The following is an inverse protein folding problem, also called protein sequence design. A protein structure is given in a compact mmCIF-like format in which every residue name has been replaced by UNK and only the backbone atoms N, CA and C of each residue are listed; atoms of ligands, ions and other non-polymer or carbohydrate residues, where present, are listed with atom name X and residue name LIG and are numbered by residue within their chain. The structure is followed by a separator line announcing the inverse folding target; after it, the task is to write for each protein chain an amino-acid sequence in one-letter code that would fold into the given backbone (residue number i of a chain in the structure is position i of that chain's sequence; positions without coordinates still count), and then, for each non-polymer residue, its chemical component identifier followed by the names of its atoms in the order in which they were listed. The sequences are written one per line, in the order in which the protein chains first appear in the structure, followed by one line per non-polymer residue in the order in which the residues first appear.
data_IF_028288289689
#
_entry.id   IF_028288289689
#
_cell.length_a   1.000
_cell.length_b   1.000
_cell.length_c   1.000
_cell.angle_alpha   90.00
_cell.angle_beta   90.00
_cell.angle_gamma   90.00
#
_symmetry.space_group_name_H-M   'P 1'
#
loop_
_entity.id
_entity.type
_entity.pdbx_description
1 polymer ?
#
# COMPACT_ATOMS: atom_id res chain seq x y z
N UNK A 1 1.29 14.11 -13.89
CA UNK A 1 1.54 13.06 -13.83
C UNK A 1 2.70 12.01 -13.98
N UNK A 2 3.76 11.14 -13.78
CA UNK A 2 4.71 10.48 -14.40
C UNK A 2 3.39 9.14 -14.67
N UNK A 3 3.47 8.85 -16.13
CA UNK A 3 2.92 7.11 -16.50
C UNK A 3 3.55 6.29 -15.98
N UNK A 4 2.98 4.90 -15.77
CA UNK A 4 3.37 3.58 -15.54
C UNK A 4 3.54 3.27 -16.57
N UNK A 5 4.55 3.03 -16.95
CA UNK A 5 5.09 2.01 -18.18
C UNK A 5 5.64 0.89 -17.66
N UNK A 6 4.73 -0.33 -18.08
CA UNK A 6 5.02 -1.37 -17.88
C UNK A 6 4.93 -2.49 -18.87
N UNK A 7 5.70 -2.56 -20.15
CA UNK A 7 5.64 -3.54 -21.01
C UNK A 7 5.60 -5.17 -20.77
N UNK A 8 5.60 -5.54 -19.29
CA UNK A 8 5.43 -6.88 -19.07
C UNK A 8 4.08 -7.24 -18.32
N UNK A 9 2.99 -7.69 -19.11
CA UNK A 9 1.31 -7.79 -18.73
C UNK A 9 1.46 -9.51 -18.66
N UNK A 10 0.59 -10.14 -17.49
CA UNK A 10 0.18 -10.98 -17.87
C UNK A 10 -1.28 -10.62 -19.39
N UNK A 11 -1.93 -12.00 -19.50
CA UNK A 11 -2.99 -11.94 -20.16
C UNK A 11 -4.42 -11.02 -20.15
N UNK A 12 -4.69 -11.04 -19.18
CA UNK A 12 -5.62 -10.15 -18.59
C UNK A 12 -5.49 -8.99 -18.27
N UNK A 13 -3.72 -8.21 -19.10
CA UNK A 13 -3.77 -6.91 -18.53
C UNK A 13 -3.04 -6.52 -16.88
N UNK A 14 -2.60 -7.19 -16.29
CA UNK A 14 -1.86 -7.43 -15.07
C UNK A 14 -0.63 -6.77 -14.73
N UNK A 15 -0.10 -6.29 -14.58
CA UNK A 15 1.21 -5.93 -14.25
C UNK A 15 2.06 -6.93 -13.92
N UNK A 16 3.30 -6.84 -14.43
CA UNK A 16 4.23 -7.93 -13.66
C UNK A 16 5.53 -7.09 -13.58
N UNK A 17 5.54 -6.98 -12.49
CA UNK A 17 6.43 -6.00 -11.94
C UNK A 17 7.15 -6.26 -10.19
N UNK A 18 8.14 -5.93 -9.74
CA UNK A 18 8.88 -6.29 -8.77
C UNK A 18 8.16 -5.43 -7.85
N UNK A 19 8.68 -5.34 -6.66
CA UNK A 19 8.49 -4.20 -5.26
C UNK A 19 9.23 -3.34 -5.93
N UNK A 20 10.77 -3.15 -6.24
CA UNK A 20 11.53 -2.62 -5.93
C UNK A 20 10.91 -1.34 -7.53
N UNK A 21 10.46 -1.93 -8.58
CA UNK A 21 9.99 -0.96 -9.92
C UNK A 21 8.56 -0.41 -9.57
N UNK A 22 7.81 -0.89 -8.31
CA UNK A 22 6.95 -0.63 -7.73
C UNK A 22 7.47 1.14 -6.88
N UNK A 23 7.92 0.73 -6.22
CA UNK A 23 9.10 1.52 -5.56
C UNK A 23 9.33 2.79 -5.93
N UNK A 24 9.73 2.62 -7.30
CA UNK A 24 11.07 3.22 -8.04
C UNK A 24 10.20 4.14 -8.69
N UNK A 25 8.54 3.27 -9.49
CA UNK A 25 7.86 4.54 -10.04
C UNK A 25 6.88 5.49 -9.05
N UNK A 26 6.70 4.67 -7.64
CA UNK A 26 5.86 6.08 -6.49
C UNK A 26 7.10 6.75 -6.08
N UNK A 27 8.04 7.03 -6.12
CA UNK A 27 8.92 7.76 -5.96
C UNK A 27 9.40 8.77 -6.95
N UNK A 28 9.28 8.04 -7.88
CA UNK A 28 9.30 9.59 -9.11
C UNK A 28 8.55 10.06 -8.96
N UNK A 29 6.68 9.80 -8.77
CA UNK A 29 5.82 10.25 -8.24
C UNK A 29 5.85 11.29 -7.75
N UNK A 30 6.84 11.64 -6.36
CA UNK A 30 6.80 11.63 -5.19
C UNK A 30 7.89 12.95 -5.55
N UNK A 31 8.35 12.59 -6.08
CA UNK A 31 9.58 13.86 -6.76
C UNK A 31 9.26 14.48 -7.91
N UNK A 32 8.02 14.30 -8.77
CA UNK A 32 7.63 15.25 -9.58
C UNK A 32 6.42 15.76 -8.80
N UNK A 33 5.81 15.27 -8.14
CA UNK A 33 4.95 16.03 -7.19
C UNK A 33 5.62 17.11 -6.19
N UNK A 34 5.65 16.61 -5.61
CA UNK A 34 7.17 17.28 -3.67
C UNK A 34 8.08 17.17 -3.29
N UNK A 35 9.14 17.55 -4.42
CA UNK A 35 10.95 16.63 -4.35
C UNK A 35 11.24 17.22 -2.89
N UNK A 36 11.15 18.03 -1.74
CA UNK A 36 11.06 18.14 -0.72
C UNK A 36 11.29 16.81 -0.26
N UNK A 37 10.15 16.08 0.04
CA UNK A 37 9.50 14.48 0.37
C UNK A 37 10.60 13.69 0.20
N UNK A 38 11.69 13.61 -1.02
CA UNK A 38 12.78 12.68 -1.26
C UNK A 38 14.03 13.44 -0.50
N UNK A 39 13.90 14.41 0.13
CA UNK A 39 15.00 15.56 1.08
C UNK A 39 14.93 15.20 2.08
N UNK A 40 13.78 15.29 2.49
CA UNK A 40 13.00 15.64 4.62
C UNK A 40 12.14 14.23 4.77
N UNK A 41 12.38 13.49 5.66
CA UNK A 41 11.36 13.09 5.98
C UNK A 41 10.16 13.91 6.37
N UNK A 42 8.49 13.89 5.89
CA UNK A 42 7.58 14.37 6.23
C UNK A 42 6.20 13.59 6.11
N UNK A 43 5.31 14.24 6.12
CA UNK A 43 3.88 13.91 5.56
C UNK A 43 3.53 13.95 4.48
N UNK A 44 2.76 13.39 3.77
CA UNK A 44 2.08 13.59 2.17
C UNK A 44 0.24 14.30 2.51
N UNK A 45 0.34 14.84 1.57
CA UNK A 45 -1.55 15.17 1.93
C UNK A 45 -2.13 14.28 0.45
N UNK A 46 -2.28 13.18 1.51
CA UNK A 46 -2.99 11.75 0.65
C UNK A 46 -4.16 12.72 -0.61
N UNK A 47 -4.89 13.16 -0.36
CA UNK A 47 -6.17 13.57 -0.62
C UNK A 47 -5.99 14.32 -2.03
N UNK A 48 -4.93 15.47 -1.18
CA UNK A 48 -4.49 16.33 -2.20
C UNK A 48 -3.60 15.87 -3.55
N UNK A 49 -2.53 14.54 -2.98
CA UNK A 49 -1.76 14.26 -3.65
C UNK A 49 -2.67 13.49 -5.01
N UNK A 50 -3.93 12.39 -4.57
CA UNK A 50 -4.39 12.00 -5.41
C UNK A 50 -5.39 12.50 -6.93
N UNK A 51 -6.14 13.96 -6.00
CA UNK A 51 -6.91 14.66 -6.53
C UNK A 51 -5.97 15.34 -7.51
N UNK A 52 -4.92 16.22 -7.18
CA UNK A 52 -4.63 17.27 -7.73
C UNK A 52 -3.30 16.95 -8.83
N UNK A 53 -3.27 15.56 -8.04
CA UNK A 53 -1.43 15.19 -8.87
C UNK A 53 -1.71 14.06 -9.59
N UNK A 54 -2.70 12.94 -8.88
CA UNK A 54 -2.73 11.61 -10.11
C UNK A 54 -4.07 11.98 -11.10
N UNK A 55 -4.97 13.78 -10.57
CA UNK A 55 -6.09 14.00 -11.58
C UNK A 55 -7.39 12.58 -11.41
N UNK A 56 -7.56 12.22 -10.02
CA UNK A 56 -8.50 11.18 -10.02
C UNK A 56 -9.31 11.72 -9.29
N UNK A 57 -10.83 11.50 -9.60
CA UNK A 57 -11.92 11.94 -8.97
C UNK A 57 -11.95 11.14 -7.24
N UNK A 58 -12.11 11.39 -6.55
CA UNK A 58 -12.33 11.14 -5.27
C UNK A 58 -13.39 11.47 -4.66
N UNK A 59 -14.54 10.13 -4.30
CA UNK A 59 -15.41 10.10 -3.77
C UNK A 59 -15.98 9.60 -2.51
N UNK A 60 -16.54 10.20 -1.33
CA UNK A 60 -16.72 9.24 -0.09
C UNK A 60 -18.44 9.20 0.14
N UNK A 61 -18.41 7.64 0.25
CA UNK A 61 -19.66 7.14 0.50
C UNK A 61 -19.63 6.07 1.89
N UNK A 62 -20.83 5.86 2.02
CA UNK A 62 -21.21 4.84 3.06
C UNK A 62 -20.96 3.17 2.02
N UNK A 63 -20.11 2.70 1.99
CA UNK A 63 -19.79 1.16 1.42
C UNK A 63 -19.07 0.07 2.65
N UNK A 64 -18.92 0.26 3.88
CA UNK A 64 -18.17 -0.78 4.47
C UNK A 64 -18.71 -1.66 4.56
N UNK A 65 -20.18 -2.16 4.08
CA UNK A 65 -21.12 -3.28 5.25
C UNK A 65 -22.41 -3.28 3.77
N UNK A 66 -21.39 -2.71 2.67
CA UNK A 66 -22.98 -3.29 1.43
C UNK A 66 -22.49 -4.56 0.91
N UNK A 67 -21.40 -5.20 0.89
CA UNK A 67 -21.31 -6.61 0.95
C UNK A 67 -21.53 -7.53 1.82
N UNK A 68 -22.25 -8.48 2.19
CA UNK A 68 -22.48 -8.70 3.27
C UNK A 68 -20.80 -10.09 3.36
N UNK A 69 -20.40 -9.82 4.92
CA UNK A 69 -19.39 -10.45 5.52
C UNK A 69 -18.06 -9.94 4.82
N UNK A 70 -18.03 -8.63 4.31
CA UNK A 70 -16.85 -7.82 3.73
C UNK A 70 -16.86 -6.09 4.27
N UNK A 71 -15.76 -5.83 4.83
CA UNK A 71 -15.86 -4.40 5.34
C UNK A 71 -14.92 -3.57 3.62
N UNK A 72 -15.39 -2.81 3.60
CA UNK A 72 -14.94 -2.36 2.08
C UNK A 72 -14.63 -0.81 2.45
N UNK A 73 -13.75 -0.72 2.34
CA UNK A 73 -12.48 0.81 3.03
C UNK A 73 -12.48 1.50 1.32
N UNK A 74 -12.48 1.20 0.35
CA UNK A 74 -11.85 2.02 -1.18
C UNK A 74 -12.29 0.93 -1.95
N UNK A 75 -12.78 1.85 -3.27
CA UNK A 75 -13.09 1.10 -4.31
C UNK A 75 -12.39 2.25 -5.64
N UNK A 76 -11.54 1.59 -6.34
CA UNK A 76 -11.20 2.13 -7.71
C UNK A 76 -12.27 1.33 -8.81
N UNK A 77 -12.98 2.19 -9.67
CA UNK A 77 -13.88 1.90 -10.48
C UNK A 77 -13.00 1.60 -11.92
N UNK A 78 -13.09 0.89 -12.64
CA UNK A 78 -12.31 0.29 -13.52
C UNK A 78 -12.82 0.94 -15.05
N UNK A 79 -14.41 0.49 -15.21
CA UNK A 79 -15.28 0.68 -16.08
C UNK A 79 -16.80 1.34 -15.34
N UNK A 80 -17.41 1.82 -15.87
CA UNK A 80 -19.07 2.83 -15.53
C UNK A 80 -19.29 1.80 -14.67
N UNK A 81 -20.03 1.66 -13.63
CA UNK A 81 -20.50 0.87 -12.86
C UNK A 81 -21.55 1.55 -12.22
N UNK A 82 -22.46 0.53 -11.56
CA UNK A 82 -23.67 0.34 -10.35
C UNK A 82 -22.98 -0.01 -9.20
N UNK A 83 -22.81 0.98 -8.01
CA UNK A 83 -22.19 0.47 -6.93
C UNK A 83 -23.42 1.29 -5.97
N UNK A 84 -23.62 -0.64 -4.95
CA UNK A 84 -24.57 -0.11 -3.74
C UNK A 84 -23.56 1.14 -2.65
N UNK A 85 -24.27 2.26 -2.33
CA UNK A 85 -24.38 2.57 -1.04
C UNK A 85 -24.98 2.47 -0.20
N UNK A 86 -24.98 2.59 1.23
CA UNK A 86 -26.03 2.90 2.06
C UNK A 86 -26.57 4.67 1.70
N UNK A 87 -28.14 4.80 2.19
CA UNK A 87 -28.42 6.25 2.86
C UNK A 87 -29.28 5.78 3.60
N UNK A 88 -30.02 7.42 4.02
CA UNK A 88 -30.91 7.66 5.12
C UNK A 88 -31.95 6.03 5.06
N UNK A 89 -32.43 6.11 3.67
CA UNK A 89 -33.47 5.17 3.08
C UNK A 89 -33.17 3.61 3.27
N UNK A 90 -31.80 3.74 3.03
CA UNK A 90 -31.16 1.98 2.59
C UNK A 90 -30.06 2.01 1.90
N UNK A 91 -30.02 0.43 1.30
CA UNK A 91 -29.27 0.54 0.05
C UNK A 91 -30.09 0.96 -1.43
N UNK A 92 -28.52 1.93 -1.91
CA UNK A 92 -29.12 2.42 -2.89
C UNK A 92 -27.93 2.42 -3.99
N UNK A 93 -28.61 2.02 -5.44
CA UNK A 93 -27.57 2.10 -6.69
C UNK A 93 -27.11 3.27 -7.30
N UNK A 94 -25.83 3.74 -7.69
CA UNK A 94 -25.06 4.80 -7.86
C UNK A 94 -24.61 4.54 -9.34
N UNK A 95 -24.57 4.94 -10.01
CA UNK A 95 -23.56 5.22 -11.16
C UNK A 95 -22.06 5.85 -11.03
N UNK A 96 -21.52 5.34 -10.86
CA UNK A 96 -19.42 5.65 -10.96
C UNK A 96 -19.57 6.03 -12.10
N UNK A 97 -18.75 6.50 -12.89
CA UNK A 97 -17.72 6.51 -13.75
C UNK A 97 -16.09 5.98 -13.66
N UNK A 98 -15.96 5.25 -14.53
CA UNK A 98 -14.22 4.79 -14.69
C UNK A 98 -13.66 5.64 -14.40
N UNK A 99 -12.61 5.07 -13.52
CA UNK A 99 -11.39 5.92 -13.14
C UNK A 99 -12.13 7.05 -11.74
N UNK A 100 -13.39 6.81 -11.49
CA UNK A 100 -12.89 7.38 -9.94
C UNK A 100 -12.94 6.22 -8.79
N UNK A 101 -12.45 6.83 -7.44
CA UNK A 101 -12.14 6.47 -6.51
C UNK A 101 -13.01 6.51 -5.10
N UNK A 102 -13.92 5.43 -5.34
CA UNK A 102 -14.52 5.71 -3.78
C UNK A 102 -13.94 5.28 -2.73
N UNK A 103 -14.10 5.99 -1.42
CA UNK A 103 -13.58 5.53 -0.18
C UNK A 103 -14.88 5.66 0.99
N UNK A 104 -14.50 4.97 1.85
CA UNK A 104 -15.66 4.84 2.62
C UNK A 104 -15.45 6.01 4.05
N UNK A 105 -17.13 6.27 3.94
CA UNK A 105 -17.15 7.00 5.17
C UNK A 105 -16.93 7.44 6.09
N UNK A 106 -16.16 5.86 6.92
CA UNK A 106 -15.75 5.71 8.35
C UNK A 106 -14.13 5.55 8.16
N UNK A 107 -13.58 5.25 7.04
CA UNK A 107 -12.06 6.18 6.85
C UNK A 107 -11.52 7.40 7.34
N UNK A 108 -12.50 8.78 6.73
CA UNK A 108 -12.45 9.68 6.62
C UNK A 108 -11.96 10.30 8.09
N UNK A 109 -11.38 10.87 8.52
CA UNK A 109 -10.87 11.34 9.87
C UNK A 109 -10.20 10.27 10.71
N UNK A 110 -10.03 9.35 9.63
CA UNK A 110 -8.93 8.80 10.99
C UNK A 110 -7.13 9.31 11.35
N UNK A 111 -7.03 8.96 12.59
CA UNK A 111 -5.78 9.68 12.71
C UNK A 111 -4.66 9.22 12.54
N UNK A 112 -5.05 7.31 12.49
CA UNK A 112 -3.99 6.30 12.51
C UNK A 112 -3.48 6.22 11.19
N UNK A 113 -3.41 7.04 10.57
CA UNK A 113 -2.60 7.13 9.30
C UNK A 113 -3.64 5.94 8.46
N UNK A 114 -4.65 5.85 8.76
CA UNK A 114 -5.58 4.52 7.68
C UNK A 114 -5.68 5.26 6.47
N UNK A 115 -6.34 6.09 7.06
CA UNK A 115 -6.92 7.09 5.82
C UNK A 115 -5.91 7.43 5.08
N UNK A 116 -4.89 7.75 5.10
CA UNK A 116 -3.87 8.40 4.43
C UNK A 116 -3.58 7.09 3.23
N UNK A 117 -3.27 5.85 3.76
CA UNK A 117 -2.54 4.64 3.14
C UNK A 117 -4.19 4.67 2.40
N UNK A 118 -5.40 4.14 2.58
CA UNK A 118 -6.43 3.45 1.93
C UNK A 118 -6.28 4.65 0.69
N UNK A 119 -6.77 5.92 0.60
CA UNK A 119 -6.65 6.85 -0.39
C UNK A 119 -5.70 6.61 -1.57
N UNK A 120 -4.31 6.93 -1.03
CA UNK A 120 -3.11 6.08 -1.72
C UNK A 120 -3.02 4.98 -2.45
N UNK A 121 -3.33 4.00 -1.31
CA UNK A 121 -3.59 2.29 -2.33
C UNK A 121 -4.78 2.84 -3.42
N UNK A 122 -6.35 3.28 -3.46
CA UNK A 122 -6.61 3.27 -4.18
C UNK A 122 -6.07 3.82 -5.31
N UNK A 123 -5.29 5.19 -5.25
CA UNK A 123 -4.78 5.99 -6.13
C UNK A 123 -3.84 4.77 -7.12
N UNK A 124 -3.02 3.81 -6.29
CA UNK A 124 -2.14 3.10 -6.67
C UNK A 124 -2.69 2.90 -8.15
N UNK A 125 -4.06 1.72 -7.49
CA UNK A 125 -5.12 0.74 -8.10
C UNK A 125 -5.32 1.53 -9.87
N UNK A 126 -5.70 3.15 -9.68
CA UNK A 126 -5.85 4.06 -10.37
C UNK A 126 -4.77 4.15 -11.72
N UNK A 127 -3.36 4.31 -11.27
CA UNK A 127 -2.14 4.54 -11.88
C UNK A 127 -1.69 3.54 -12.38
N UNK A 128 -1.70 2.17 -11.98
CA UNK A 128 -1.23 1.29 -12.26
C UNK A 128 -2.02 0.04 -13.06
N UNK A 129 -3.06 0.59 -12.80
CA UNK A 129 -4.36 -0.95 -13.04
C UNK A 129 -5.16 -0.43 -13.86
N UNK A 130 -6.05 0.54 -13.55
CA UNK A 130 -6.97 0.95 -14.10
C UNK A 130 -6.53 1.53 -15.71
N UNK A 131 -5.17 1.96 -15.97
CA UNK A 131 -4.99 1.86 -17.50
C UNK A 131 -4.88 0.80 -18.48
N UNK A 132 -4.23 -0.07 -17.73
CA UNK A 132 -4.77 -1.81 -18.28
C UNK A 132 -6.07 -2.03 -18.95
N UNK A 133 -7.43 -1.59 -18.14
CA UNK A 133 -9.04 -2.29 -18.30
C UNK A 133 -9.61 -1.27 -18.85
N UNK A 134 -9.10 -0.17 -18.54
CA UNK A 134 -10.13 0.75 -19.43
C UNK A 134 -9.71 0.64 -20.80
N UNK A 135 -11.03 0.46 -21.89
CA UNK A 135 -11.06 0.25 -23.11
C UNK A 135 -10.89 -0.95 -23.33
N UNK A 136 -10.56 -2.09 -22.59
CA UNK A 136 -10.45 -3.48 -23.05
C UNK A 136 -11.68 -3.81 -23.93
N UNK A 137 -12.09 -3.94 -25.15
CA UNK A 137 -12.97 -4.77 -25.71
C UNK A 137 -13.90 -5.82 -24.56
N UNK A 138 -15.04 -6.20 -24.99
CA UNK A 138 -15.65 -6.38 -23.58
C UNK A 138 -15.77 -8.06 -24.53
N UNK A 139 -15.45 -8.35 -25.48
CA UNK A 139 -15.24 -9.26 -25.97
C UNK A 139 -14.19 -10.50 -25.95
N UNK A 140 -12.77 -10.01 -25.71
CA UNK A 140 -11.85 -10.44 -25.71
C UNK A 140 -11.43 -11.00 -24.05
N UNK A 141 -12.48 -10.42 -23.15
CA UNK A 141 -12.07 -10.79 -21.52
C UNK A 141 -12.95 -11.55 -20.91
N UNK A 142 -12.43 -12.74 -20.56
CA UNK A 142 -13.29 -13.89 -19.80
C UNK A 142 -13.38 -13.28 -18.51
N UNK A 143 -12.98 -12.97 -17.55
CA UNK A 143 -13.10 -12.17 -16.53
C UNK A 143 -12.69 -10.57 -16.64
N UNK A 144 -14.18 -9.84 -16.73
CA UNK A 144 -14.30 -8.39 -16.96
C UNK A 144 -13.98 -8.12 -15.45
N UNK A 145 -13.43 -7.11 -15.26
CA UNK A 145 -12.93 -6.57 -13.68
C UNK A 145 -13.74 -5.34 -13.82
N UNK A 146 -14.65 -4.87 -13.30
CA UNK A 146 -15.18 -3.74 -13.25
C UNK A 146 -14.69 -3.11 -12.44
N UNK A 147 -14.34 -3.39 -11.56
CA UNK A 147 -13.90 -2.56 -9.75
C UNK A 147 -12.60 -3.71 -9.57
N UNK A 148 -11.62 -2.90 -8.80
CA UNK A 148 -10.88 -3.39 -7.12
C UNK A 148 -11.81 -3.12 -5.66
N UNK A 149 -12.09 -3.95 -4.83
CA UNK A 149 -12.29 -2.86 -3.57
C UNK A 149 -10.81 -3.42 -2.67
N UNK A 150 -10.63 -2.55 -2.12
CA UNK A 150 -9.57 -2.64 -0.99
C UNK A 150 -10.72 -3.15 0.06
N UNK A 151 -10.11 -4.43 0.74
CA UNK A 151 -10.70 -4.62 2.10
C UNK A 151 -9.75 -4.22 3.29
N UNK A 152 -10.30 -4.16 4.32
CA UNK A 152 -9.49 -4.41 5.78
C UNK A 152 -8.78 -5.17 6.06
N UNK A 153 -8.89 -6.83 5.71
CA UNK A 153 -8.03 -7.53 5.72
C UNK A 153 -6.80 -8.17 4.89
N UNK A 154 -7.29 -6.74 3.33
CA UNK A 154 -6.14 -6.88 2.51
C UNK A 154 -4.83 -5.97 3.05
N UNK A 155 -5.10 -4.92 3.62
CA UNK A 155 -3.88 -4.20 3.81
C UNK A 155 -2.84 -4.65 4.89
N UNK A 156 -3.58 -5.56 5.43
CA UNK A 156 -2.07 -6.19 6.74
C UNK A 156 -1.63 -7.60 6.22
N UNK A 157 -2.35 -8.45 5.42
CA UNK A 157 -2.03 -9.43 5.20
C UNK A 157 -0.91 -9.72 4.18
N UNK A 158 0.15 -10.20 5.33
CA UNK A 158 1.30 -10.93 4.78
C UNK A 158 1.22 -12.18 4.30
N UNK A 159 1.54 -12.90 3.18
CA UNK A 159 1.53 -14.40 2.14
C UNK A 159 1.40 -15.68 3.55
N UNK A 160 0.12 -15.98 3.14
CA UNK A 160 0.02 -16.92 4.08
C UNK A 160 0.78 -18.26 3.15
N UNK A 161 2.03 -18.78 3.62
CA UNK A 161 2.45 -19.13 2.44
C UNK A 161 2.35 -20.57 1.88
N UNK A 162 0.94 -21.11 1.66
CA UNK A 162 0.31 -22.28 1.08
C UNK A 162 -0.57 -21.57 0.11
N UNK A 163 -0.93 -20.71 -0.44
CA UNK A 163 -2.18 -20.32 -1.57
C UNK A 163 -1.37 -19.16 -2.46
N UNK A 164 -1.93 -20.32 -3.63
CA UNK A 164 -1.39 -19.40 -5.10
C UNK A 164 -1.49 -18.20 -5.07
N UNK A 165 -1.16 -17.19 -5.16
CA UNK A 165 -1.91 -16.27 -5.26
C UNK A 165 -2.50 -15.59 -6.79
N UNK A 166 -3.88 -15.27 -6.57
CA UNK A 166 -4.49 -14.73 -8.19
C UNK A 166 -3.98 -13.29 -8.14
N UNK A 167 -4.58 -12.87 -9.83
CA UNK A 167 -4.00 -11.94 -10.37
C UNK A 167 -4.29 -10.65 -9.63
N UNK A 168 -5.56 -10.79 -8.78
CA UNK A 168 -6.10 -9.93 -8.05
C UNK A 168 -5.41 -8.85 -6.50
N UNK A 169 -4.28 -10.85 -5.79
CA UNK A 169 -3.57 -10.57 -5.33
C UNK A 169 -2.49 -9.96 -5.40
N UNK A 170 -1.93 -9.86 -6.59
CA UNK A 170 -0.80 -9.57 -6.96
C UNK A 170 -1.50 -7.84 -7.04
N UNK A 171 -2.37 -7.62 -8.26
CA UNK A 171 -2.56 -6.14 -7.83
C UNK A 171 -2.83 -5.12 -6.42
N UNK A 172 -3.47 -6.12 -5.59
CA UNK A 172 -3.65 -5.72 -3.84
C UNK A 172 -2.28 -5.38 -3.63
N UNK A 173 -1.30 -6.24 -4.00
CA UNK A 173 -0.02 -5.96 -3.33
C UNK A 173 1.00 -4.98 -3.44
N UNK A 174 0.30 -5.22 -5.15
CA UNK A 174 1.38 -4.00 -5.67
C UNK A 174 0.99 -2.68 -5.32
N UNK A 175 -0.55 -2.21 -5.03
CA UNK A 175 -0.91 -0.61 -4.72
C UNK A 175 -0.67 -0.84 -3.29
N UNK A 176 -0.86 -1.79 -2.38
CA UNK A 176 0.14 -1.41 -1.16
C UNK A 176 1.73 -1.56 -0.77
N UNK A 177 2.25 -1.39 -2.00
CA UNK A 177 3.81 -1.17 -2.37
C UNK A 177 4.09 0.03 -2.32
N UNK A 178 3.15 0.36 -2.88
CA UNK A 178 2.84 2.04 -3.93
C UNK A 178 2.68 2.92 -2.96
N UNK A 179 1.37 2.46 -2.16
CA UNK A 179 0.94 3.47 -1.24
C UNK A 179 1.75 3.75 0.08
N UNK A 180 2.63 2.42 0.00
CA UNK A 180 3.78 2.87 1.50
C UNK A 180 5.11 3.54 0.82
N UNK A 181 5.03 2.82 -0.67
CA UNK A 181 6.41 4.26 -1.24
C UNK A 181 6.16 5.25 -0.97
N UNK A 182 4.65 5.66 -1.61
CA UNK A 182 4.08 7.39 -1.73
C UNK A 182 4.41 7.65 -0.28
N UNK A 183 3.72 6.83 0.97
CA UNK A 183 4.27 8.23 1.66
C UNK A 183 5.15 7.95 2.57
N UNK A 184 5.97 6.60 2.62
CA UNK A 184 7.45 6.61 3.23
C UNK A 184 8.18 6.64 1.78
N UNK A 185 8.79 7.72 1.15
CA UNK A 185 9.87 7.07 0.35
C UNK A 185 11.12 6.91 0.85
N UNK A 186 11.42 5.97 0.35
CA UNK A 186 13.39 5.64 0.47
C UNK A 186 14.41 6.26 0.86
N UNK A 187 14.36 7.21 0.16
CA UNK A 187 15.18 8.26 -0.04
C UNK A 187 15.34 8.73 1.68
N UNK A 188 13.97 9.25 2.28
CA UNK A 188 14.54 9.53 3.16
C UNK A 188 13.51 8.67 3.95
N UNK A 189 12.77 7.74 3.78
CA UNK A 189 12.77 6.75 4.88
C UNK A 189 14.10 5.89 5.65
N UNK A 190 14.41 5.52 4.81
CA UNK A 190 15.67 4.44 4.87
C UNK A 190 16.52 4.72 6.22
N UNK A 191 17.45 5.99 5.69
CA UNK A 191 18.78 6.79 6.54
C UNK A 191 17.81 7.29 7.77
N UNK A 192 16.29 7.85 7.98
CA UNK A 192 15.65 8.13 9.21
C UNK A 192 15.49 6.85 10.01
N UNK A 193 14.80 5.60 9.57
CA UNK A 193 14.68 4.58 10.10
C UNK A 193 16.04 4.21 10.80
N UNK A 194 17.04 3.95 10.07
CA UNK A 194 18.18 3.51 10.34
C UNK A 194 19.25 4.42 11.76
N UNK A 195 18.82 5.77 11.24
CA UNK A 195 19.25 6.19 12.76
C UNK A 195 18.41 6.06 13.59
N UNK A 196 17.31 5.67 13.85
CA UNK A 196 16.40 5.09 14.67
C UNK A 196 16.81 4.26 15.63
N UNK A 197 17.10 3.12 14.66
CA UNK A 197 17.94 2.05 14.67
C UNK A 197 19.05 2.25 15.58
N UNK A 198 20.23 3.25 14.91
CA UNK A 198 21.48 3.03 15.79
C UNK A 198 21.45 3.96 17.27
N UNK A 199 20.33 4.35 17.27
CA UNK A 199 19.88 5.08 18.69
C UNK A 199 19.82 4.20 19.75
N UNK A 200 19.07 3.27 19.24
CA UNK A 200 18.53 2.29 19.61
C UNK A 200 19.59 0.87 19.95
N UNK A 201 20.63 1.33 19.91
CA UNK A 201 21.74 -0.06 20.06
C UNK A 201 21.83 -0.73 18.72
N UNK A 202 21.60 -0.48 17.52
CA UNK A 202 22.24 -1.10 16.41
C UNK A 202 22.99 -0.75 15.46
N UNK A 203 24.22 -1.03 15.25
CA UNK A 203 24.94 -0.19 15.03
C UNK A 203 24.81 0.10 13.67
N UNK A 204 24.21 -1.01 12.88
CA UNK A 204 24.75 -0.96 11.11
C UNK A 204 23.25 -0.26 10.77
N UNK A 205 22.55 0.29 11.93
CA UNK A 205 21.00 0.45 11.68
C UNK A 205 20.14 -0.43 11.46
N UNK A 206 20.06 -1.30 11.06
CA UNK A 206 19.61 -2.76 10.86
C UNK A 206 19.02 -3.52 12.14
N UNK A 207 17.81 -3.26 12.42
CA UNK A 207 17.19 -4.04 13.98
C UNK A 207 17.29 -5.95 13.44
N UNK A 208 18.08 -6.37 13.57
CA UNK A 208 17.99 -7.71 14.04
C UNK A 208 17.08 -8.40 15.09
N UNK A 209 16.11 -9.17 14.65
CA UNK A 209 14.83 -9.76 15.49
C UNK A 209 15.67 -10.86 16.21
N UNK A 210 15.73 -11.18 17.19
CA UNK A 210 16.32 -12.58 18.02
C UNK A 210 15.67 -13.32 17.53
N UNK A 211 16.40 -14.69 17.55
CA UNK A 211 15.38 -15.99 17.30
C UNK A 211 14.25 -15.91 18.77
N UNK A 212 13.36 -16.66 18.27
CA UNK A 212 12.03 -16.70 19.39
C UNK A 212 12.36 -17.57 20.45
N UNK A 213 13.37 -16.58 21.49
CA UNK A 213 12.84 -17.22 22.86
C UNK A 213 11.65 -17.03 23.53
N UNK A 214 10.55 -18.25 23.96
CA UNK A 214 9.66 -17.88 24.29
C UNK A 214 9.17 -17.29 25.56
N UNK A 215 10.43 -16.98 26.28
CA UNK A 215 10.02 -16.48 27.80
C UNK A 215 11.01 -14.74 27.91
N UNK A 216 11.43 -14.28 27.55
CA UNK A 216 12.21 -12.98 27.46
C UNK A 216 12.43 -12.07 26.69
N UNK A 217 12.21 -12.75 25.02
CA UNK A 217 12.45 -11.33 24.16
C UNK A 217 11.31 -10.18 22.94
N UNK A 218 10.61 -11.68 23.93
CA UNK A 218 9.27 -10.70 23.45
C UNK A 218 8.89 -8.95 23.83
N UNK A 219 9.27 -8.93 24.85
CA UNK A 219 9.04 -7.34 25.39
C UNK A 219 9.88 -6.67 24.76
N UNK A 220 11.40 -6.70 24.68
CA UNK A 220 11.82 -5.70 24.01
C UNK A 220 11.55 -5.71 22.98
N UNK A 221 11.04 -6.12 21.73
CA UNK A 221 10.72 -6.52 20.46
C UNK A 221 9.65 -5.54 20.44
N UNK A 222 8.41 -5.91 21.49
CA UNK A 222 7.27 -4.60 21.45
C UNK A 222 7.45 -3.34 22.11
N UNK A 223 8.62 -3.25 22.67
CA UNK A 223 9.23 -1.82 22.93
C UNK A 223 9.79 -1.26 22.09
N UNK A 224 10.36 -1.84 21.44
CA UNK A 224 10.90 -1.44 20.00
C UNK A 224 9.80 -0.78 18.73
N UNK A 225 8.92 -1.65 18.76
CA UNK A 225 8.00 -1.46 17.86
C UNK A 225 7.06 0.13 18.36
N UNK A 226 6.94 -0.19 19.63
CA UNK A 226 6.08 0.87 20.50
C UNK A 226 7.08 2.17 20.29
N UNK A 227 8.18 2.50 20.38
CA UNK A 227 8.92 3.63 20.43
C UNK A 227 9.53 3.76 19.15
N UNK A 228 9.95 2.99 18.37
CA UNK A 228 10.53 3.47 16.88
C UNK A 228 9.05 3.40 16.19
N UNK A 229 7.94 2.87 16.01
CA UNK A 229 6.58 2.74 15.37
C UNK A 229 5.87 3.52 15.39
N UNK A 230 5.78 4.22 16.45
CA UNK A 230 5.27 5.37 17.44
C UNK A 230 6.37 6.41 16.39
N UNK A 231 7.42 6.79 16.63
CA UNK A 231 8.16 8.11 15.61
C UNK A 231 8.29 7.80 14.22
N UNK A 232 8.13 6.83 13.57
CA UNK A 232 8.02 6.73 12.34
C UNK A 232 6.31 7.27 11.92
N UNK A 233 5.39 6.58 12.48
CA UNK A 233 4.25 6.56 12.30
C UNK A 233 3.82 8.49 12.28
N UNK A 234 4.15 8.77 13.35
CA UNK A 234 4.43 10.66 13.60
C UNK A 234 5.11 11.37 12.55
N UNK A 235 6.25 10.75 12.13
CA UNK A 235 6.79 11.58 10.97
C UNK A 235 6.18 11.48 9.75
N UNK A 236 5.57 10.90 9.29
CA UNK A 236 5.24 10.33 7.92
C UNK A 236 3.71 10.06 7.50
N UNK A 237 3.03 9.78 8.95
CA UNK A 237 1.47 9.99 9.25
C UNK A 237 1.08 8.75 8.67
N UNK A 238 1.05 7.80 9.04
CA UNK A 238 0.82 6.20 8.77
C UNK A 238 1.07 5.26 10.23
N UNK A 239 0.24 4.15 10.09
CA UNK A 239 0.32 3.32 11.37
C UNK A 239 1.66 2.86 11.56
N UNK A 240 1.61 2.32 12.60
CA UNK A 240 2.87 1.58 13.02
C UNK A 240 3.10 0.26 12.21
N UNK A 241 1.63 -0.39 12.00
CA UNK A 241 1.80 -1.89 11.69
C UNK A 241 2.47 -1.65 9.69
N UNK A 242 1.76 -0.54 9.37
CA UNK A 242 2.36 0.13 8.16
C UNK A 242 3.90 0.49 7.84
N UNK A 243 4.46 0.69 8.96
CA UNK A 243 5.84 1.53 8.94
C UNK A 243 6.26 0.10 9.19
N UNK A 244 5.79 -0.70 10.43
CA UNK A 244 7.14 -2.04 10.51
C UNK A 244 7.14 -2.78 8.71
N UNK A 245 5.75 -2.93 8.30
CA UNK A 245 5.54 -4.08 7.10
C UNK A 245 6.66 -3.12 6.12
N UNK A 246 6.48 -1.92 6.07
CA UNK A 246 7.77 -0.88 5.11
C UNK A 246 8.84 -1.22 5.52
N UNK A 247 9.54 -1.60 6.71
CA UNK A 247 10.89 -1.71 7.29
C UNK A 247 11.08 -2.98 6.83
N UNK A 248 10.63 -3.96 7.02
CA UNK A 248 10.77 -5.18 6.24
C UNK A 248 11.02 -5.27 4.98
N UNK A 249 10.35 -4.43 4.18
CA UNK A 249 10.63 -4.44 2.80
C UNK A 249 11.82 -3.62 2.24
N UNK A 250 12.05 -2.89 3.08
CA UNK A 250 13.06 -2.40 2.92
C UNK A 250 14.33 -2.93 3.18
N UNK A 251 14.92 -3.99 4.58
CA UNK A 251 15.42 -4.74 4.56
C UNK A 251 16.12 -3.76 6.01
N UNK A 252 15.12 -2.96 6.59
CA UNK A 252 15.46 -2.73 8.07
C UNK A 252 15.11 -3.13 8.76
N UNK A 253 15.02 -4.39 9.12
CA UNK A 253 14.12 -5.49 9.99
C UNK A 253 14.88 -6.79 9.75
N UNK A 254 15.47 -7.73 10.61
CA UNK A 254 16.29 -9.04 9.91
C UNK A 254 15.96 -9.63 10.70
N UNK A 255 15.43 -11.14 10.61
CA UNK A 255 15.58 -12.17 11.33
C UNK A 255 16.37 -13.14 11.15
N UNK A 256 17.07 -13.62 12.51
CA UNK A 256 18.24 -14.82 12.29
C UNK A 256 18.01 -16.21 11.24
N UNK A 257 16.84 -16.27 11.56
CA UNK A 257 15.69 -17.54 10.41
C UNK A 257 16.19 -16.58 9.00
N UNK A 258 17.42 -17.56 8.37
CA UNK A 258 17.59 -17.06 6.67
C UNK A 258 15.93 -17.29 5.73
N UNK A 259 15.09 -18.25 6.29
CA UNK A 259 14.08 -18.68 5.93
C UNK A 259 13.02 -17.66 6.04
N UNK A 260 13.26 -16.80 6.83
CA UNK A 260 11.80 -15.35 6.59
C UNK A 260 12.66 -14.47 5.89
N UNK A 261 14.05 -14.06 5.33
CA UNK A 261 14.46 -13.16 4.48
C UNK A 261 13.74 -12.88 3.12
N UNK A 262 13.52 -11.94 2.53
CA UNK A 262 13.21 -11.94 1.37
C UNK A 262 14.36 -12.38 0.56
N UNK A 263 13.49 -13.11 -0.84
CA UNK A 263 13.82 -13.45 -1.42
C UNK A 263 15.08 -12.91 -2.35
N UNK A 264 14.95 -11.48 -2.55
CA UNK A 264 16.33 -10.55 -3.10
C UNK A 264 17.49 -10.47 -2.25
N UNK A 265 16.91 -10.51 -0.79
CA UNK A 265 17.96 -10.57 0.28
C UNK A 265 18.90 -11.64 0.11
N UNK A 266 17.84 -13.06 0.11
CA UNK A 266 18.77 -13.90 0.07
C UNK A 266 20.21 -14.43 -1.41
N UNK A 267 19.70 -13.56 -2.37
CA UNK A 267 20.55 -13.49 -3.02
C UNK A 267 21.80 -12.75 -3.25
N UNK A 268 21.69 -11.69 -2.65
CA UNK A 268 22.38 -10.90 -2.38
C UNK A 268 23.83 -11.11 -1.46
N UNK A 269 23.20 -12.45 -0.51
CA UNK A 269 24.19 -12.73 0.60
C UNK A 269 25.16 -14.24 0.29
N UNK A 270 24.89 -14.41 -1.10
CA UNK A 270 25.97 -15.27 -1.54
C UNK A 270 27.14 -14.54 -2.49
N UNK A 271 28.10 -13.91 -1.70
CA UNK A 271 29.77 -13.77 -1.92
C UNK A 271 30.55 -14.29 -0.34
#
# INVERSE_FOLDING_TARGET
MIEFNCPNRKYDGTPVVCDLEVMAYAEAQVGDYKPELLKTPGKINALHFVESYLNAAVDVQDILNVVPGMEINGITVFKDAMITVREEGGFVSKLFPAGAIIIDQTVIGREDGFEQFTIVHEGGHFCMHYPAFCGQDILAARSVMDRIMCRSSMIVAEKTENRRWTDRDFMEHQANVYAASVLMPRPTFVPFVMELNRKAGHKDGIFVRPPVDPFFQYRHWYVYLEEIGQKIAETYGVSESAAYVHMKRCGLIRTEDPKELPLYIRRGVAV
#
